data_IF_719579397479
#
_entry.id   IF_719579397479
#
_cell.length_a   1.000
_cell.length_b   1.000
_cell.length_c   1.000
_cell.angle_alpha   90.00
_cell.angle_beta   90.00
_cell.angle_gamma   90.00
#
_symmetry.space_group_name_H-M   'P 1'
#
loop_
_entity.id
_entity.type
_entity.pdbx_description
1 polymer ?
#
# COMPACT_ATOMS: atom_id res chain seq x y z
N UNK A 1 13.31 -3.13 -16.10
CA UNK A 1 12.82 -3.42 -14.85
C UNK A 1 13.39 -2.04 -14.04
N UNK A 2 14.12 -1.26 -14.34
CA UNK A 2 14.96 0.23 -13.54
C UNK A 2 14.16 1.15 -13.81
N UNK A 3 13.96 1.43 -15.36
CA UNK A 3 13.11 2.26 -15.76
C UNK A 3 11.44 2.86 -15.53
N UNK A 4 10.96 1.01 -15.39
CA UNK A 4 9.55 0.84 -14.67
C UNK A 4 9.76 1.86 -12.98
N UNK A 5 10.46 1.17 -12.01
CA UNK A 5 11.23 1.68 -11.02
C UNK A 5 11.07 2.92 -10.84
N UNK A 6 12.03 3.30 -11.59
CA UNK A 6 12.70 4.56 -11.85
C UNK A 6 11.24 6.25 -12.39
N UNK A 7 10.40 5.08 -12.98
CA UNK A 7 9.09 6.54 -13.00
C UNK A 7 8.02 5.96 -11.84
N UNK A 8 7.82 4.88 -11.55
CA UNK A 8 7.20 4.60 -10.10
C UNK A 8 7.39 5.15 -9.05
N UNK A 9 8.69 5.58 -9.10
CA UNK A 9 9.73 6.28 -7.88
C UNK A 9 9.12 7.55 -7.52
N UNK A 10 9.18 8.19 -8.82
CA UNK A 10 8.76 9.61 -8.88
C UNK A 10 7.31 9.75 -8.87
N UNK A 11 6.42 8.79 -9.49
CA UNK A 11 4.96 8.99 -9.40
C UNK A 11 4.12 8.71 -8.58
N UNK A 12 4.58 7.52 -7.98
CA UNK A 12 3.41 7.00 -6.59
C UNK A 12 3.53 8.09 -5.45
N UNK A 13 2.09 7.94 -5.50
CA UNK A 13 1.48 8.75 -4.18
C UNK A 13 1.55 8.15 -2.90
N UNK A 14 1.60 6.62 -2.91
CA UNK A 14 1.68 5.78 -1.56
C UNK A 14 1.59 4.61 -2.20
N UNK A 15 1.38 3.80 -1.05
CA UNK A 15 1.05 2.01 -1.55
C UNK A 15 0.26 1.80 -0.50
N UNK A 16 -0.96 1.53 -1.19
CA UNK A 16 -1.96 1.26 -0.64
C UNK A 16 -2.22 0.06 -0.20
N UNK A 17 -2.51 -0.04 1.24
CA UNK A 17 -2.79 -1.52 1.71
C UNK A 17 -3.85 -1.88 2.97
N UNK A 18 -4.81 -2.63 2.57
CA UNK A 18 -5.96 -2.58 3.26
C UNK A 18 -6.47 -4.34 4.09
N UNK A 19 -7.11 -4.62 5.01
CA UNK A 19 -7.55 -5.31 5.85
C UNK A 19 -8.55 -5.88 5.11
N UNK A 20 -8.86 -7.50 5.60
CA UNK A 20 -10.21 -8.14 4.42
C UNK A 20 -11.71 -7.24 5.61
N UNK A 21 -11.42 -6.85 6.78
CA UNK A 21 -11.90 -6.72 7.96
C UNK A 21 -12.75 -5.11 7.27
N UNK A 22 -12.19 -4.54 6.35
CA UNK A 22 -12.42 -3.15 6.20
C UNK A 22 -13.27 -3.11 4.73
N UNK A 23 -14.12 -2.39 4.48
CA UNK A 23 -14.57 -2.30 2.97
C UNK A 23 -13.81 -1.93 2.10
N UNK A 24 -12.95 -2.25 1.62
CA UNK A 24 -11.99 -2.79 0.48
C UNK A 24 -12.81 -2.20 -0.95
N UNK A 25 -13.69 -2.67 -1.47
CA UNK A 25 -14.16 -1.95 -2.84
C UNK A 25 -14.37 -0.21 -2.45
N UNK A 26 -15.15 0.12 -1.24
CA UNK A 26 -15.66 1.19 -1.18
C UNK A 26 -14.16 2.14 -1.24
N UNK A 27 -13.15 1.75 -0.52
CA UNK A 27 -12.01 2.69 -0.50
C UNK A 27 -10.93 2.64 -1.66
N UNK A 28 -11.68 1.88 -2.33
CA UNK A 28 -10.60 1.50 -3.60
C UNK A 28 -11.46 2.11 -4.91
N UNK A 29 -13.01 2.32 -4.46
CA UNK A 29 -13.45 3.42 -5.37
C UNK A 29 -13.33 4.84 -5.24
N UNK A 30 -12.78 5.55 -4.02
CA UNK A 30 -12.48 6.46 -3.46
C UNK A 30 -11.37 6.95 -3.90
N UNK A 31 -10.40 6.18 -3.79
CA UNK A 31 -8.94 6.32 -4.24
C UNK A 31 -8.68 6.22 -6.15
N UNK A 32 -9.76 5.67 -6.56
CA UNK A 32 -9.74 6.09 -8.05
C UNK A 32 -10.40 7.24 -8.66
N UNK A 33 -11.19 7.59 -7.81
CA UNK A 33 -12.22 9.04 -8.00
C UNK A 33 -10.25 10.09 -7.38
N UNK A 34 -9.96 10.37 -6.45
CA UNK A 34 -9.24 10.70 -5.96
C UNK A 34 -7.73 11.40 -6.70
N UNK A 35 -7.26 9.90 -7.00
CA UNK A 35 -5.88 9.82 -7.42
C UNK A 35 -5.81 9.58 -9.05
N UNK A 36 -7.01 9.94 -9.74
CA UNK A 36 -7.13 9.50 -10.90
C UNK A 36 -5.98 10.07 -12.23
N UNK A 37 -4.97 11.10 -11.44
CA UNK A 37 -4.13 11.26 -12.06
C UNK A 37 -2.80 11.27 -11.49
N UNK A 38 -2.92 10.52 -10.69
CA UNK A 38 -1.06 10.19 -9.88
C UNK A 38 -1.38 8.56 -9.59
N UNK A 39 -0.15 8.41 -9.49
CA UNK A 39 0.38 6.29 -9.06
C UNK A 39 -0.06 5.66 -7.75
N UNK A 40 -0.56 5.26 -7.46
CA UNK A 40 -0.90 4.26 -6.34
C UNK A 40 0.06 2.48 -6.39
N UNK A 41 0.84 2.25 -5.32
CA UNK A 41 0.96 1.17 -5.13
C UNK A 41 0.17 0.20 -5.11
N UNK A 42 0.03 -1.18 -5.08
CA UNK A 42 -0.61 -2.07 -4.91
C UNK A 42 0.14 -3.25 -4.75
N UNK A 43 0.61 -4.18 -2.99
CA UNK A 43 1.55 -4.81 -3.22
C UNK A 43 0.77 -6.24 -3.79
N UNK A 44 1.66 -7.26 -4.75
CA UNK A 44 0.66 -8.20 -4.98
C UNK A 44 -0.24 -8.94 -4.44
N UNK A 45 0.22 -9.48 -2.76
CA UNK A 45 -0.98 -9.87 -1.92
C UNK A 45 -1.94 -9.53 -1.32
N UNK A 46 -2.14 -8.01 -1.38
CA UNK A 46 -3.57 -7.42 -1.55
C UNK A 46 -4.23 -7.85 -3.22
N UNK A 47 -3.55 -7.86 -4.27
CA UNK A 47 -4.05 -8.15 -5.53
C UNK A 47 -4.54 -9.22 -5.15
N UNK A 48 -3.96 -10.30 -4.80
CA UNK A 48 -4.32 -11.65 -5.12
C UNK A 48 -5.33 -11.80 -4.02
N UNK A 49 -5.11 -11.55 -2.57
CA UNK A 49 -6.62 -11.36 -1.85
C UNK A 49 -8.09 -10.75 -2.24
N UNK A 50 -7.53 -9.74 -3.09
CA UNK A 50 -8.69 -9.08 -3.19
C UNK A 50 -8.87 -8.93 -5.49
N UNK A 51 -8.66 -9.96 -5.46
CA UNK A 51 -9.16 -9.99 -7.16
C UNK A 51 -10.28 -9.24 -7.62
N UNK A 52 -11.29 -9.30 -6.62
CA UNK A 52 -12.36 -9.23 -6.97
C UNK A 52 -12.67 -7.72 -7.48
N UNK A 53 -11.88 -7.15 -6.20
CA UNK A 53 -11.49 -5.15 -6.92
C UNK A 53 -10.66 -5.32 -7.48
N UNK A 54 -9.72 -5.52 -7.88
CA UNK A 54 -8.48 -4.92 -8.21
C UNK A 54 -8.73 -5.40 -9.96
N UNK A 55 -9.23 -6.58 -10.25
CA UNK A 55 -9.69 -6.98 -11.86
C UNK A 55 -9.94 -5.82 -12.64
N UNK A 56 -9.20 -6.09 -13.87
CA UNK A 56 -9.29 -4.63 -14.68
C UNK A 56 -8.92 -3.36 -13.77
N UNK A 57 -8.54 -2.75 -13.24
CA UNK A 57 -7.72 -1.57 -12.19
C UNK A 57 -6.60 -1.16 -12.01
N UNK A 58 -5.74 -2.66 -12.21
CA UNK A 58 -4.74 -2.92 -12.16
C UNK A 58 -3.83 -2.48 -13.85
N UNK A 59 -4.37 -1.82 -14.51
CA UNK A 59 -3.58 -1.66 -16.26
C UNK A 59 -3.83 -0.02 -16.57
N UNK A 60 -3.72 1.36 -15.51
CA UNK A 60 -3.42 2.50 -15.71
C UNK A 60 -4.07 2.97 -14.35
N UNK A 61 -3.99 4.33 -14.43
CA UNK A 61 -4.19 4.87 -13.10
C UNK A 61 -5.59 4.93 -11.83
N UNK A 62 -5.09 4.82 -11.03
CA UNK A 62 -3.77 4.98 -10.12
C UNK A 62 -3.30 3.43 -10.01
N UNK A 63 -3.99 2.35 -10.13
CA UNK A 63 -3.32 1.59 -9.47
C UNK A 63 -2.22 0.40 -10.06
N UNK A 64 -0.92 0.23 -9.81
CA UNK A 64 -0.04 -0.11 -10.27
C UNK A 64 0.71 -1.06 -9.18
N UNK A 65 0.69 -2.91 -9.80
CA UNK A 65 0.87 -3.68 -8.89
C UNK A 65 2.33 -3.49 -9.25
N UNK A 66 3.23 -3.31 -7.90
CA UNK A 66 4.16 -3.17 -7.79
C UNK A 66 5.09 -4.12 -6.73
N UNK A 67 6.22 -4.70 -6.87
CA UNK A 67 7.38 -5.42 -5.90
C UNK A 67 8.78 -5.09 -6.07
N UNK A 68 9.58 -5.91 -5.38
CA UNK A 68 10.93 -4.94 -5.16
C UNK A 68 11.70 -5.20 -6.10
N UNK A 69 12.54 -4.02 -6.45
CA UNK A 69 13.04 -3.30 -7.25
C UNK A 69 14.09 -4.55 -8.51
N UNK A 70 14.70 -5.22 -7.19
CA UNK A 70 16.03 -6.23 -7.83
C UNK A 70 15.72 -7.15 -6.66
N UNK A 71 16.30 -8.55 -7.24
CA UNK A 71 16.65 -9.85 -6.52
C UNK A 71 16.74 -9.72 -4.86
N UNK A 72 17.86 -9.17 -4.64
CA UNK A 72 19.09 -8.79 -3.88
C UNK A 72 17.80 -7.78 -3.15
N UNK A 73 17.53 -6.91 -3.40
CA UNK A 73 16.74 -5.85 -2.51
C UNK A 73 15.34 -6.89 -1.78
N UNK A 74 14.42 -7.71 -2.79
CA UNK A 74 13.42 -8.72 -2.22
C UNK A 74 14.14 -9.59 -1.13
N UNK A 75 15.25 -10.18 -1.55
CA UNK A 75 15.61 -10.94 -0.43
C UNK A 75 16.18 -10.47 0.88
N UNK A 76 17.13 -9.73 0.70
CA UNK A 76 16.97 -8.28 2.28
C UNK A 76 15.54 -7.79 2.69
N UNK A 77 14.46 -7.68 1.70
CA UNK A 77 13.45 -6.82 2.38
C UNK A 77 12.75 -8.45 3.03
N UNK A 78 12.60 -9.58 2.79
CA UNK A 78 11.87 -10.44 3.82
C UNK A 78 12.59 -10.86 5.01
N UNK A 79 13.56 -10.54 4.50
CA UNK A 79 14.12 -10.46 6.26
C UNK A 79 13.59 -9.53 7.17
N UNK A 80 13.26 -8.33 7.03
CA UNK A 80 12.40 -7.52 7.63
C UNK A 80 10.86 -8.00 7.31
N UNK A 81 10.45 -8.63 6.28
CA UNK A 81 8.92 -8.36 6.33
C UNK A 81 8.79 -9.73 7.53
N UNK A 82 9.88 -10.80 7.50
CA UNK A 82 9.69 -11.70 8.40
C UNK A 82 9.84 -11.37 10.17
N UNK A 83 10.72 -10.29 10.32
CA UNK A 83 11.04 -9.61 11.45
C UNK A 83 9.76 -8.90 12.18
N UNK A 84 8.78 -8.13 11.13
CA UNK A 84 7.86 -7.50 11.39
C UNK A 84 6.81 -8.34 11.47
N UNK A 85 6.54 -9.46 10.53
CA UNK A 85 5.52 -10.34 10.95
C UNK A 85 5.65 -11.24 12.47
N UNK A 86 7.07 -11.23 13.30
CA UNK A 86 7.56 -11.94 14.33
C UNK A 86 6.81 -11.03 15.58
N UNK A 87 6.59 -9.26 15.03
CA UNK A 87 5.90 -8.71 16.67
C UNK A 87 4.39 -8.16 16.13
N UNK A 88 3.82 -9.31 15.34
CA UNK A 88 2.36 -9.40 15.42
C UNK A 88 1.59 -8.66 14.15
N UNK A 89 2.41 -8.56 13.10
CA UNK A 89 1.99 -7.62 11.93
C UNK A 89 1.63 -8.96 11.12
N UNK A 90 0.28 -8.80 10.15
CA UNK A 90 0.00 -9.82 8.95
C UNK A 90 0.90 -9.53 8.00
N UNK A 91 1.44 -10.49 7.26
CA UNK A 91 2.33 -10.40 6.17
C UNK A 91 1.85 -9.97 5.24
N UNK A 92 1.24 -9.40 4.88
CA UNK A 92 0.75 -8.49 3.24
C UNK A 92 1.29 -7.04 4.19
N UNK A 93 0.73 -6.35 5.27
CA UNK A 93 0.82 -5.12 6.10
C UNK A 93 2.06 -5.10 6.25
N UNK A 94 3.02 -5.97 6.20
CA UNK A 94 4.79 -5.64 6.11
C UNK A 94 5.27 -5.79 5.51
N UNK A 95 4.94 -6.60 4.34
CA UNK A 95 5.06 -6.82 2.80
C UNK A 95 4.92 -5.03 2.22
N UNK A 96 4.04 -4.67 2.71
CA UNK A 96 3.38 -3.11 1.95
C UNK A 96 4.29 -2.44 2.78
N UNK A 97 4.47 -2.09 4.02
CA UNK A 97 5.80 -1.20 4.73
C UNK A 97 6.93 -1.02 3.64
N UNK A 98 7.56 -2.82 3.51
CA UNK A 98 8.79 -2.61 2.87
C UNK A 98 8.85 -2.28 1.68
N UNK A 99 7.93 -2.52 0.77
CA UNK A 99 7.37 -2.16 -0.43
C UNK A 99 7.28 -0.32 0.14
N UNK A 100 6.68 0.16 0.81
CA UNK A 100 6.11 1.69 0.77
C UNK A 100 7.93 2.66 0.73
N UNK A 101 8.84 1.89 1.41
CA UNK A 101 10.19 2.16 2.11
C UNK A 101 11.20 2.22 0.72
N UNK A 102 10.89 0.87 0.07
CA UNK A 102 11.55 1.05 -1.36
C UNK A 102 11.49 1.44 -2.59
N UNK A 103 10.41 2.12 -2.17
CA UNK A 103 9.94 2.80 -3.41
C UNK A 103 9.66 4.37 -2.89
N UNK A 104 10.48 4.92 -1.20
CA UNK A 104 10.09 6.19 -1.28
C UNK A 104 9.05 6.39 -0.54
N UNK A 105 7.87 6.08 -0.50
CA UNK A 105 6.22 6.65 -0.83
C UNK A 105 5.88 6.71 0.68
N UNK A 106 4.60 6.98 1.11
CA UNK A 106 4.24 6.73 2.08
C UNK A 106 2.99 5.43 1.95
N UNK A 107 2.57 4.90 3.31
CA UNK A 107 1.71 4.10 3.29
C UNK A 107 0.23 4.50 3.26
N UNK A 108 -0.82 4.23 2.74
CA UNK A 108 -2.19 4.71 2.35
C UNK A 108 -2.97 3.55 3.25
N UNK A 109 -3.63 3.35 4.22
CA UNK A 109 -3.77 2.43 5.40
C UNK A 109 -5.13 2.27 5.75
N UNK A 110 -5.87 1.18 5.29
CA UNK A 110 -7.37 1.23 6.29
C UNK A 110 -7.45 1.06 7.61
N UNK A 111 -8.43 1.70 8.26
CA UNK A 111 -8.41 1.71 9.89
C UNK A 111 -7.90 0.50 10.67
N UNK A 112 -8.25 -0.85 10.06
CA UNK A 112 -8.10 -1.89 10.61
C UNK A 112 -6.34 -2.02 10.55
N UNK A 113 -5.77 -1.56 9.26
CA UNK A 113 -4.19 -1.84 9.26
C UNK A 113 -3.78 -1.25 10.38
N UNK A 114 -4.34 -0.08 10.39
CA UNK A 114 -3.75 1.15 11.49
C UNK A 114 -3.63 0.46 12.71
N UNK A 115 -4.47 -0.30 13.12
CA UNK A 115 -4.96 -0.34 14.49
C UNK A 115 -4.25 -1.54 14.23
N UNK A 116 -3.76 -2.64 13.58
CA UNK A 116 -2.59 -3.51 13.79
C UNK A 116 -1.26 -2.81 13.90
N UNK A 117 -1.05 -2.08 13.34
CA UNK A 117 0.07 -1.36 13.24
C UNK A 117 0.39 -0.54 14.68
N UNK A 118 -0.46 -0.16 15.25
CA UNK A 118 -0.29 0.71 16.68
C UNK A 118 -0.19 -0.72 17.44
N UNK A 119 -1.11 -1.87 17.56
CA UNK A 119 -1.63 -3.02 18.46
C UNK A 119 0.63 -3.42 18.63
N UNK A 120 0.90 -3.67 17.22
CA UNK A 120 2.03 -4.12 17.25
C UNK A 120 3.38 -3.19 17.83
N UNK A 121 3.19 -2.18 18.27
CA UNK A 121 4.30 -1.50 18.86
C UNK A 121 5.01 -0.61 17.08
N UNK A 122 4.57 -1.16 16.21
CA UNK A 122 5.43 -0.44 14.66
C UNK A 122 4.89 0.97 14.37
N UNK A 123 3.82 1.45 14.50
CA UNK A 123 3.55 2.85 14.40
C UNK A 123 3.88 4.03 15.82
N UNK A 124 4.78 4.44 15.81
CA UNK A 124 5.19 5.43 16.45
C UNK A 124 4.32 7.07 16.59
N UNK A 125 3.41 6.90 15.41
CA UNK A 125 2.40 8.14 15.47
C UNK A 125 1.59 7.89 14.48
N UNK A 126 0.43 8.17 14.57
CA UNK A 126 -0.62 8.33 13.85
C UNK A 126 -1.89 9.53 12.60
N UNK A 127 -1.28 10.18 11.79
CA UNK A 127 -1.95 11.23 11.30
C UNK A 127 -3.21 10.60 10.72
N UNK A 128 -4.67 10.83 11.33
CA UNK A 128 -5.76 10.84 10.95
C UNK A 128 -6.03 11.60 9.28
N UNK A 129 -6.51 10.90 8.39
CA UNK A 129 -6.40 11.50 7.06
C UNK A 129 -7.90 12.19 7.37
N UNK A 130 -8.42 13.35 6.29
CA UNK A 130 -9.98 13.41 6.32
C UNK A 130 -11.03 12.63 5.85
N UNK A 131 -11.92 12.78 5.98
CA UNK A 131 -13.26 12.13 5.55
C UNK A 131 -13.16 11.62 4.11
N UNK A 132 -13.47 10.27 3.72
CA UNK A 132 -13.43 10.55 3.04
C UNK A 132 -14.86 10.37 2.35
N UNK A 133 -14.34 11.82 1.80
CA UNK A 133 -15.89 12.91 0.86
C UNK A 133 -14.62 13.55 0.24
N UNK A 134 -15.40 13.98 -1.47
CA UNK A 134 -14.15 14.73 -2.08
C UNK A 134 -13.52 15.98 -1.77
N UNK A 135 -14.34 16.88 -1.03
CA UNK A 135 -14.09 18.63 -0.34
C UNK A 135 -12.69 18.21 0.71
N UNK A 136 -12.83 17.68 1.40
CA UNK A 136 -12.00 17.43 2.62
C UNK A 136 -10.39 16.47 2.34
N UNK A 137 -10.61 16.16 1.19
CA UNK A 137 -9.65 15.57 0.98
C UNK A 137 -8.09 16.47 0.11
N UNK A 138 -7.80 17.09 1.02
CA UNK A 138 -6.98 18.10 0.41
C UNK A 138 -5.24 17.42 0.99
N UNK A 139 -4.18 16.76 0.47
CA UNK A 139 -3.21 16.25 0.86
C UNK A 139 -2.35 16.52 -0.18
#
# INVERSE_FOLDING_TARGET
MLARYTYLVKNLRGVYIASSRDNVEEHVSWLSRKFRYRDLGVPQCLVESREDVFRGRLSGNPFHQIDFPTQRVREAALEVVEALNSVGLDRCTALALTLASSYASPVLATKSVVEELVESGVAIYVVEGPKLDDKSAKL
#
